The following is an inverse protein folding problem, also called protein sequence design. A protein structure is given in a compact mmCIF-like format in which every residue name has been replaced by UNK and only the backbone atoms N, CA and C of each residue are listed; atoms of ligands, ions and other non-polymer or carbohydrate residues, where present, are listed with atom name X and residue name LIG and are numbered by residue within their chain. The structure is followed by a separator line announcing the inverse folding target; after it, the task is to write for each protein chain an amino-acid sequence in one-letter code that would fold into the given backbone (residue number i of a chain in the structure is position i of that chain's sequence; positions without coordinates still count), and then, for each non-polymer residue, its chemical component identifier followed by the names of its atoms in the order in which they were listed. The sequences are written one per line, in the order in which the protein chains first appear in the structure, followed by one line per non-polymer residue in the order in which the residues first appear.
data_IF_064124858963
#
_entry.id   IF_064124858963
#
_cell.length_a   1.000
_cell.length_b   1.000
_cell.length_c   1.000
_cell.angle_alpha   90.00
_cell.angle_beta   90.00
_cell.angle_gamma   90.00
#
_symmetry.space_group_name_H-M   'P 1'
#
loop_
_entity.id
_entity.type
_entity.pdbx_description
1 polymer ?
#
# COMPACT_ATOMS: atom_id res chain seq x y z
N UNK A 1 28.35 -19.59 -1.34
CA UNK A 1 27.58 -19.83 -2.20
C UNK A 1 26.31 -19.86 -1.61
N UNK A 2 25.37 -18.95 -1.73
CA UNK A 2 24.51 -18.91 -0.69
C UNK A 2 22.88 -19.97 -1.13
N UNK A 3 23.25 -21.20 -0.66
CA UNK A 3 22.26 -22.11 -0.99
C UNK A 3 21.00 -22.00 -0.36
N UNK A 4 19.94 -22.48 -0.47
CA UNK A 4 18.72 -22.95 0.73
C UNK A 4 19.33 -24.05 1.24
N UNK A 5 19.08 -24.04 2.57
CA UNK A 5 19.57 -25.22 3.69
C UNK A 5 18.68 -25.55 4.22
N UNK A 6 17.56 -24.94 4.81
CA UNK A 6 16.44 -25.29 5.33
C UNK A 6 15.01 -23.97 4.91
N UNK A 7 14.15 -24.10 4.64
CA UNK A 7 12.27 -23.74 4.33
C UNK A 7 11.37 -24.32 5.43
N UNK A 8 10.98 -23.17 6.30
CA UNK A 8 10.00 -23.81 6.96
C UNK A 8 9.00 -22.68 7.47
N UNK A 9 7.65 -22.98 7.01
CA UNK A 9 6.47 -22.32 7.51
C UNK A 9 5.76 -22.45 8.74
N UNK A 10 4.97 -21.32 9.40
CA UNK A 10 4.04 -21.44 10.14
C UNK A 10 2.95 -20.91 10.38
N UNK A 11 1.89 -20.35 10.98
CA UNK A 11 0.09 -19.78 10.67
C UNK A 11 0.68 -18.97 12.27
N UNK A 12 0.66 -17.81 11.81
CA UNK A 12 0.56 -16.64 12.78
C UNK A 12 -0.60 -15.86 12.88
N UNK A 13 -0.57 -15.12 13.06
CA UNK A 13 -2.13 -14.19 13.74
C UNK A 13 -1.30 -12.58 12.66
N UNK A 14 -2.44 -11.65 11.82
CA UNK A 14 -2.45 -10.73 11.34
C UNK A 14 -3.13 -9.40 12.34
N UNK A 15 -3.01 -8.08 12.34
CA UNK A 15 -3.19 -6.83 12.90
C UNK A 15 -4.47 -6.61 13.12
N UNK A 16 -5.38 -8.05 12.33
CA UNK A 16 -6.81 -7.98 13.28
C UNK A 16 -7.21 -9.23 14.04
N UNK A 17 -6.27 -10.24 13.84
CA UNK A 17 -6.19 -11.32 14.31
C UNK A 17 -6.59 -12.11 13.76
N UNK A 18 -6.62 -12.52 12.16
CA UNK A 18 -6.98 -13.74 11.42
C UNK A 18 -5.49 -14.20 11.05
N UNK A 19 -5.68 -15.21 10.57
CA UNK A 19 -4.61 -16.44 10.53
C UNK A 19 -3.76 -15.14 8.97
N UNK A 20 -2.22 -15.68 9.08
CA UNK A 20 -1.72 -15.81 8.05
C UNK A 20 -0.02 -16.70 7.98
N UNK A 21 0.60 -16.38 6.87
CA UNK A 21 1.96 -16.51 6.78
C UNK A 21 2.84 -16.22 7.03
N UNK A 22 3.54 -17.05 7.91
CA UNK A 22 5.06 -16.49 8.23
C UNK A 22 5.94 -17.63 7.46
N UNK A 23 7.12 -17.58 6.63
CA UNK A 23 7.88 -17.85 6.28
C UNK A 23 9.35 -17.88 6.82
N UNK A 24 10.32 -19.04 6.97
CA UNK A 24 11.33 -19.02 7.49
C UNK A 24 12.68 -19.57 6.26
N UNK A 25 13.59 -18.66 6.39
CA UNK A 25 14.65 -19.60 5.12
C UNK A 25 16.02 -19.43 6.40
N UNK A 26 16.78 -20.33 6.11
CA UNK A 26 18.30 -20.42 6.36
C UNK A 26 19.16 -21.05 5.31
N UNK A 27 20.15 -20.09 4.97
CA UNK A 27 21.12 -20.41 4.09
C UNK A 27 22.36 -21.01 4.59
N UNK A 28 23.20 -21.77 3.35
CA UNK A 28 24.13 -22.74 3.48
C UNK A 28 25.41 -21.90 4.63
N UNK A 29 25.35 -20.83 5.12
CA UNK A 29 26.14 -20.26 5.99
C UNK A 29 25.52 -19.41 6.82
N UNK A 30 24.43 -20.32 7.82
CA UNK A 30 23.39 -20.17 8.53
C UNK A 30 22.86 -19.01 8.96
N UNK A 31 22.98 -17.99 7.61
CA UNK A 31 22.11 -16.93 7.57
C UNK A 31 20.20 -17.19 7.59
N UNK A 32 19.96 -16.65 8.55
CA UNK A 32 18.82 -17.09 8.98
C UNK A 32 17.77 -15.57 8.87
N UNK A 33 16.92 -15.54 8.23
CA UNK A 33 15.56 -14.40 7.91
C UNK A 33 14.05 -15.09 7.87
N UNK A 34 13.00 -14.13 8.32
CA UNK A 34 12.01 -14.25 8.14
C UNK A 34 11.29 -13.69 7.72
N UNK A 35 9.61 -13.40 6.96
CA UNK A 35 8.99 -12.85 6.64
C UNK A 35 7.59 -12.79 6.62
N UNK A 36 6.68 -12.28 7.03
CA UNK A 36 5.40 -12.44 7.11
C UNK A 36 4.33 -11.86 5.67
N UNK A 37 3.27 -12.66 5.74
CA UNK A 37 2.54 -12.23 4.50
C UNK A 37 1.58 -11.11 4.93
N UNK A 38 1.05 -10.45 4.67
CA UNK A 38 -0.33 -9.46 4.78
C UNK A 38 -1.32 -9.61 4.27
N UNK A 39 -2.38 -9.50 4.53
CA UNK A 39 -3.84 -9.84 3.96
C UNK A 39 -4.64 -8.48 3.45
N UNK A 40 -5.82 -8.40 2.76
CA UNK A 40 -6.45 -7.75 2.70
C UNK A 40 -7.90 -7.42 3.42
N UNK A 41 -8.87 -6.52 3.19
CA UNK A 41 -10.04 -6.51 3.44
C UNK A 41 -10.65 -6.15 2.32
N UNK A 42 -10.46 -5.59 1.53
CA UNK A 42 -11.26 -5.37 0.34
C UNK A 42 -9.95 -5.86 -0.22
N UNK A 43 -10.09 -6.81 -1.42
CA UNK A 43 -9.71 -7.15 -2.91
C UNK A 43 -10.33 -6.62 -3.69
N UNK A 44 -9.07 -6.79 -5.18
CA UNK A 44 -9.77 -6.07 -6.16
C UNK A 44 -10.15 -6.86 -6.99
N UNK A 45 -10.67 -7.33 -7.94
CA UNK A 45 -11.40 -8.51 -8.81
C UNK A 45 -9.99 -8.97 -9.34
N UNK A 46 -9.20 -8.62 -9.95
CA UNK A 46 -7.84 -9.21 -10.33
C UNK A 46 -6.89 -9.50 -9.67
N UNK A 47 -7.08 -9.33 -8.33
CA UNK A 47 -5.82 -10.02 -7.20
C UNK A 47 -5.81 -11.52 -7.12
N UNK A 48 -4.24 -11.79 -6.99
CA UNK A 48 -3.99 -12.80 -6.78
C UNK A 48 -4.34 -13.75 -5.83
N UNK A 49 -4.71 -14.93 -5.60
CA UNK A 49 -5.61 -15.40 -4.58
C UNK A 49 -4.68 -15.62 -3.84
N UNK A 50 -5.08 -15.21 -2.79
CA UNK A 50 -4.91 -15.83 -1.10
C UNK A 50 -5.54 -17.34 -0.69
N UNK A 51 -4.85 -18.42 -0.44
CA UNK A 51 -5.46 -19.68 -0.05
C UNK A 51 -5.38 -19.73 1.44
N UNK A 52 -6.74 -19.98 1.72
CA UNK A 52 -7.21 -20.12 2.75
C UNK A 52 -8.41 -21.34 3.22
N UNK A 53 -8.08 -22.05 4.08
CA UNK A 53 -8.30 -23.69 4.50
C UNK A 53 -9.56 -23.74 4.05
N UNK A 54 -11.06 -22.92 4.63
CA UNK A 54 -11.81 -22.88 4.48
C UNK A 54 -12.96 -23.75 5.58
N UNK A 55 -12.00 -24.32 5.99
CA UNK A 55 -12.44 -24.94 7.74
C UNK A 55 -13.22 -24.14 8.45
N UNK A 56 -14.43 -24.03 8.62
CA UNK A 56 -15.34 -23.11 9.36
C UNK A 56 -15.03 -23.33 11.14
N UNK A 57 -14.46 -24.78 11.89
CA UNK A 57 -14.25 -25.06 13.05
C UNK A 57 -12.54 -24.21 13.31
N UNK A 58 -12.40 -23.61 12.35
CA UNK A 58 -11.26 -22.78 12.80
C UNK A 58 -11.14 -21.89 12.01
N UNK A 59 -10.50 -20.87 13.06
CA UNK A 59 -10.77 -19.01 12.73
C UNK A 59 -12.10 -18.61 11.47
N UNK A 60 -13.10 -19.66 11.59
CA UNK A 60 -14.22 -19.03 10.83
C UNK A 60 -13.81 -19.59 9.42
N UNK A 61 -13.09 -20.46 9.26
CA UNK A 61 -12.99 -20.77 7.56
C UNK A 61 -11.05 -19.84 7.25
N UNK A 62 -11.06 -18.81 7.59
CA UNK A 62 -9.72 -18.28 7.11
C UNK A 62 -8.66 -18.94 8.02
N UNK A 63 -8.49 -20.32 8.29
CA UNK A 63 -6.68 -20.79 8.59
C UNK A 63 -6.33 -20.63 7.43
N UNK A 64 -4.76 -20.84 7.29
CA UNK A 64 -4.00 -20.71 5.86
C UNK A 64 -3.24 -22.36 6.05
N UNK A 65 -3.48 -23.76 6.78
CA UNK A 65 -2.47 -24.15 7.04
C UNK A 65 -2.31 -25.07 5.30
N UNK A 66 -3.35 -25.29 4.68
CA UNK A 66 -3.15 -25.41 2.83
C UNK A 66 -1.67 -24.90 2.58
N UNK A 67 -1.89 -23.60 2.35
CA UNK A 67 -0.62 -22.37 2.38
C UNK A 67 0.68 -23.00 2.76
N UNK A 68 0.64 -23.44 4.39
CA UNK A 68 1.61 -23.80 5.08
C UNK A 68 2.29 -25.02 4.31
N UNK A 69 1.38 -26.47 3.98
CA UNK A 69 1.85 -27.12 3.83
C UNK A 69 2.49 -27.38 2.38
N UNK A 70 1.60 -26.24 1.35
CA UNK A 70 2.71 -26.02 0.29
C UNK A 70 4.23 -25.56 0.54
N UNK A 71 4.34 -24.77 1.41
CA UNK A 71 5.83 -24.16 1.35
C UNK A 71 6.44 -25.62 2.20
N UNK A 72 6.39 -26.31 3.12
CA UNK A 72 6.53 -27.22 3.82
C UNK A 72 7.13 -28.58 3.05
N UNK A 73 6.67 -28.89 1.99
CA UNK A 73 6.03 -29.71 1.06
C UNK A 73 6.66 -29.30 -0.25
N UNK A 74 5.87 -29.45 -1.07
CA UNK A 74 6.68 -28.75 -2.62
C UNK A 74 6.93 -27.82 -2.59
N UNK A 75 7.00 -26.86 -2.23
CA UNK A 75 7.97 -25.47 -2.33
C UNK A 75 9.37 -25.78 -1.97
N UNK A 76 9.37 -26.45 -0.47
CA UNK A 76 10.81 -26.82 0.32
C UNK A 76 11.40 -27.82 -0.63
N UNK A 77 10.78 -28.95 -1.27
CA UNK A 77 11.41 -29.99 -1.98
C UNK A 77 11.84 -29.28 -3.18
N UNK A 78 11.32 -28.06 -3.69
CA UNK A 78 11.85 -27.39 -5.13
C UNK A 78 13.04 -26.59 -5.19
N UNK A 79 13.13 -25.76 -3.61
CA UNK A 79 13.94 -25.05 -3.27
C UNK A 79 15.16 -25.18 -2.65
N UNK A 80 14.89 -26.32 -1.85
CA UNK A 80 16.27 -26.92 -1.24
C UNK A 80 17.60 -26.85 -2.10
N UNK A 81 18.54 -26.65 -1.54
CA UNK A 81 20.28 -26.69 -2.38
C UNK A 81 19.68 -25.26 -3.61
N UNK A 82 18.59 -24.77 -3.71
CA UNK A 82 19.40 -23.58 -4.90
C UNK A 82 20.05 -22.87 -4.53
N UNK A 83 20.24 -21.80 -5.74
CA UNK A 83 21.20 -20.59 -4.88
C UNK A 83 20.35 -19.70 -4.81
N UNK A 84 20.17 -19.17 -3.46
CA UNK A 84 19.19 -18.06 -3.19
C UNK A 84 19.45 -16.46 -3.95
N UNK A 85 20.47 -16.11 -3.85
CA UNK A 85 20.73 -14.94 -4.89
C UNK A 85 20.60 -14.77 -6.18
N UNK A 86 19.62 -15.72 -6.53
CA UNK A 86 19.17 -16.37 -8.08
C UNK A 86 17.81 -15.79 -7.93
N UNK A 87 17.11 -14.78 -7.24
CA UNK A 87 15.60 -14.47 -6.55
C UNK A 87 14.59 -14.55 -8.16
N UNK A 88 14.92 -14.23 -9.65
CA UNK A 88 14.00 -14.70 -10.23
C UNK A 88 14.25 -15.71 -10.81
N UNK A 89 14.76 -16.33 -10.96
CA UNK A 89 14.47 -18.16 -11.11
C UNK A 89 14.00 -19.17 -9.93
N UNK A 90 13.98 -17.88 -8.74
CA UNK A 90 13.60 -18.99 -7.37
C UNK A 90 11.94 -18.59 -7.35
N UNK A 91 11.78 -17.41 -7.89
CA UNK A 91 10.48 -16.66 -8.13
C UNK A 91 9.81 -17.51 -9.10
N UNK A 92 10.18 -17.48 -10.56
CA UNK A 92 9.75 -18.36 -11.68
C UNK A 92 9.48 -19.62 -11.47
N UNK A 93 10.30 -20.60 -10.69
CA UNK A 93 10.59 -21.94 -10.16
C UNK A 93 9.08 -22.32 -9.63
N UNK A 94 8.43 -20.96 -8.32
CA UNK A 94 7.85 -21.58 -7.56
C UNK A 94 6.09 -21.01 -8.49
N UNK A 95 6.30 -19.92 -9.61
CA UNK A 95 4.94 -19.54 -10.23
C UNK A 95 4.98 -20.90 -11.60
N UNK A 96 6.06 -21.73 -11.73
CA UNK A 96 6.14 -22.79 -12.61
C UNK A 96 5.20 -23.84 -11.86
N UNK A 97 5.83 -24.39 -11.02
CA UNK A 97 5.36 -25.18 -10.05
C UNK A 97 3.71 -24.92 -9.19
N UNK A 98 3.09 -23.94 -9.46
CA UNK A 98 1.86 -23.37 -9.33
C UNK A 98 1.19 -23.52 -10.33
N UNK A 99 1.45 -23.39 -11.74
CA UNK A 99 1.04 -23.47 -12.88
C UNK A 99 -0.33 -22.89 -12.86
N UNK A 100 -0.47 -21.73 -12.37
CA UNK A 100 -1.97 -21.00 -12.25
C UNK A 100 -2.26 -20.13 -12.76
N UNK A 101 -2.81 -18.58 -13.25
CA UNK A 101 -2.81 -17.66 -13.42
C UNK A 101 -2.59 -16.56 -12.46
N UNK A 102 -3.63 -17.05 -11.38
CA UNK A 102 -3.88 -16.24 -10.31
C UNK A 102 -2.91 -17.02 -8.74
N UNK A 103 -2.18 -18.04 -8.98
CA UNK A 103 -1.39 -18.60 -8.26
C UNK A 103 -2.41 -19.36 -7.12
N UNK A 104 -3.38 -20.04 -7.87
CA UNK A 104 -4.67 -20.62 -7.05
C UNK A 104 -4.13 -21.97 -5.98
N UNK A 105 -3.50 -22.70 -7.18
CA UNK A 105 -2.42 -24.31 -6.10
C UNK A 105 -1.70 -24.10 -4.88
N UNK A 106 -0.70 -23.01 -5.13
CA UNK A 106 -0.18 -22.70 -3.90
C UNK A 106 -0.28 -21.82 -3.05
N UNK A 107 -1.29 -20.76 -3.71
CA UNK A 107 -1.48 -19.58 -2.74
C UNK A 107 -0.38 -18.60 -2.76
N UNK A 108 -0.79 -17.31 -3.66
CA UNK A 108 -0.43 -15.74 -3.47
C UNK A 108 0.92 -15.33 -1.88
N UNK A 109 0.01 -15.89 -1.28
CA UNK A 109 0.52 -15.87 0.16
C UNK A 109 1.71 -16.99 0.69
N UNK A 110 1.69 -18.32 0.23
CA UNK A 110 2.42 -19.19 0.06
C UNK A 110 4.10 -18.91 -0.51
N UNK A 111 3.97 -18.48 -2.15
CA UNK A 111 4.57 -18.39 -3.03
C UNK A 111 5.61 -16.28 -2.49
N UNK A 112 4.84 -15.31 -2.04
CA UNK A 112 5.29 -14.75 -1.34
C UNK A 112 5.88 -14.68 -0.88
N UNK A 113 5.43 -14.81 0.42
CA UNK A 113 6.44 -15.25 2.55
C UNK A 113 7.70 -15.77 1.66
N UNK A 114 7.51 -16.91 0.92
CA UNK A 114 9.27 -17.72 0.54
C UNK A 114 10.11 -16.39 -0.50
N UNK A 115 9.36 -15.80 -1.20
CA UNK A 115 10.06 -14.87 -2.15
C UNK A 115 11.21 -13.34 -1.78
N UNK A 116 9.67 -13.10 -0.02
CA UNK A 116 10.11 -12.26 0.73
C UNK A 116 11.31 -12.50 1.90
N UNK A 117 11.54 -13.77 2.14
CA UNK A 117 12.54 -14.30 3.08
C UNK A 117 13.81 -14.83 2.89
N UNK A 118 13.84 -15.09 1.47
CA UNK A 118 14.72 -15.42 0.43
C UNK A 118 15.06 -13.99 0.76
N UNK A 119 14.55 -13.27 -0.50
CA UNK A 119 15.64 -11.65 -0.64
C UNK A 119 16.13 -11.00 0.51
N UNK A 120 15.70 -11.16 1.93
CA UNK A 120 15.75 -11.18 3.15
C UNK A 120 17.15 -11.72 3.69
N UNK A 121 17.21 -12.91 3.41
CA UNK A 121 17.86 -14.15 3.98
C UNK A 121 19.51 -13.13 2.81
N UNK A 122 19.40 -13.43 1.46
CA UNK A 122 20.77 -12.96 0.96
C UNK A 122 21.37 -11.84 1.10
N UNK A 123 20.64 -10.04 1.13
CA UNK A 123 20.82 -9.21 1.63
C UNK A 123 21.90 -9.39 3.34
N UNK A 124 21.33 -10.22 3.97
CA UNK A 124 21.69 -10.60 5.38
C UNK A 124 23.19 -11.49 5.46
N UNK A 125 23.30 -12.53 4.53
CA UNK A 125 23.99 -13.34 4.43
C UNK A 125 25.38 -12.04 3.86
N UNK A 126 25.08 -11.55 2.61
CA UNK A 126 25.98 -10.28 1.66
C UNK A 126 26.41 -8.99 2.72
N UNK A 127 25.93 -9.34 4.05
CA UNK A 127 25.75 -8.26 5.01
C UNK A 127 25.70 -6.29 4.57
N UNK A 128 25.15 -6.31 3.41
CA UNK A 128 24.25 -5.57 2.76
C UNK A 128 22.91 -5.14 3.54
N UNK A 129 22.77 -3.53 3.76
CA UNK A 129 20.76 -3.14 3.79
C UNK A 129 20.32 -3.88 2.73
N UNK A 130 19.20 -4.55 3.57
CA UNK A 130 17.28 -4.77 2.31
C UNK A 130 17.21 -3.81 1.18
N UNK A 131 17.55 -2.69 2.02
CA UNK A 131 17.15 -1.75 0.76
C UNK A 131 17.78 -1.69 -0.74
N UNK A 132 19.61 -1.69 -0.38
CA UNK A 132 20.21 -1.69 -1.34
C UNK A 132 20.64 -3.58 -2.12
N UNK A 133 19.98 -4.46 -1.57
CA UNK A 133 20.08 -5.64 -2.29
C UNK A 133 18.76 -5.19 -3.23
N UNK A 134 17.42 -4.52 -2.69
CA UNK A 134 16.36 -4.65 -3.31
C UNK A 134 17.19 -4.30 -4.51
N UNK A 135 17.72 -2.88 -4.23
CA UNK A 135 18.35 -1.83 -5.60
C UNK A 135 18.99 -2.74 -7.00
N UNK A 136 19.79 -3.36 -6.07
CA UNK A 136 20.56 -4.41 -7.21
C UNK A 136 19.47 -5.55 -7.66
N UNK A 137 19.04 -5.65 -7.00
CA UNK A 137 18.39 -6.97 -7.79
C UNK A 137 17.02 -6.47 -8.68
N UNK A 138 16.87 -4.99 -8.26
CA UNK A 138 15.39 -4.77 -9.27
C UNK A 138 15.74 -4.12 -10.56
N UNK A 139 17.59 -4.38 -10.64
CA UNK A 139 17.72 -3.41 -12.18
C UNK A 139 16.68 -2.49 -12.82
N UNK A 140 16.67 -0.85 -11.64
CA UNK A 140 16.45 0.36 -12.03
C UNK A 140 17.50 1.21 -12.13
N UNK A 141 18.92 0.86 -11.77
CA UNK A 141 19.68 1.66 -11.91
C UNK A 141 19.22 3.00 -10.99
N UNK A 142 18.89 3.22 -9.83
CA UNK A 142 18.42 4.46 -9.41
C UNK A 142 19.27 4.18 -7.96
N UNK A 143 19.52 6.20 -7.80
CA UNK A 143 19.80 5.58 -5.97
C UNK A 143 18.69 5.86 -4.93
N UNK A 144 18.79 4.49 -4.20
CA UNK A 144 17.59 4.35 -2.91
C UNK A 144 17.77 6.12 -2.39
N UNK A 145 16.29 6.53 -2.40
CA UNK A 145 15.86 7.50 -1.64
C UNK A 145 14.48 6.82 -0.53
N UNK A 146 14.86 7.81 0.37
CA UNK A 146 13.41 7.87 1.46
C UNK A 146 11.66 8.48 0.52
N UNK A 147 10.69 7.54 0.48
CA UNK A 147 9.12 7.86 0.32
C UNK A 147 8.83 8.95 1.07
N UNK A 148 7.84 9.71 0.32
CA UNK A 148 6.79 10.74 0.89
C UNK A 148 5.96 9.61 1.41
N UNK A 149 5.40 10.02 2.85
CA UNK A 149 4.31 8.99 3.42
C UNK A 149 3.17 9.60 3.42
N UNK A 150 2.27 8.74 2.88
CA UNK A 150 0.52 9.26 3.34
C UNK A 150 -0.03 8.45 4.22
N UNK A 151 -0.28 9.49 5.61
CA UNK A 151 -0.49 8.94 6.50
C UNK A 151 -2.30 8.80 6.80
N UNK A 152 -2.50 7.91 6.48
CA UNK A 152 -4.18 7.51 6.37
C UNK A 152 -4.80 7.98 7.93
N UNK A 153 -5.56 9.18 8.35
CA UNK A 153 -5.88 9.77 9.44
C UNK A 153 -7.50 9.35 9.92
N UNK A 154 -8.33 9.57 8.96
CA UNK A 154 -9.35 9.29 9.42
C UNK A 154 -10.24 7.79 8.03
N UNK A 155 -10.76 7.04 8.72
CA UNK A 155 -11.00 6.06 8.27
C UNK A 155 -13.04 6.32 7.24
N UNK A 156 -13.44 5.81 6.52
CA UNK A 156 -14.38 5.62 5.90
C UNK A 156 -14.94 4.34 5.34
N UNK A 157 -15.94 3.86 4.81
CA UNK A 157 -15.88 2.75 3.72
C UNK A 157 -15.58 1.84 4.55
N UNK A 158 -14.88 0.74 3.68
CA UNK A 158 -15.29 -0.85 4.71
C UNK A 158 -13.92 -0.76 5.11
N UNK A 159 -13.51 -0.06 5.80
CA UNK A 159 -12.51 -0.10 6.61
C UNK A 159 -12.86 0.83 8.32
N UNK A 160 -14.16 1.01 8.59
CA UNK A 160 -14.76 1.54 10.03
C UNK A 160 -16.38 1.81 9.71
N UNK A 161 -16.86 1.53 10.78
CA UNK A 161 -18.09 1.82 10.93
C UNK A 161 -18.58 3.59 10.87
N UNK A 162 -17.88 4.42 10.77
CA UNK A 162 -17.76 5.84 10.50
C UNK A 162 -19.21 6.47 10.08
N UNK A 163 -19.39 5.39 8.69
CA UNK A 163 -20.64 5.90 7.63
C UNK A 163 -20.15 6.24 6.17
N UNK A 164 -19.00 7.24 6.52
CA UNK A 164 -18.40 7.99 5.29
C UNK A 164 -17.95 7.01 4.23
N UNK A 165 -18.44 7.43 3.13
CA UNK A 165 -18.25 7.02 1.82
C UNK A 165 -16.87 6.71 0.93
N UNK A 166 -15.87 8.04 1.38
CA UNK A 166 -14.32 7.97 1.33
C UNK A 166 -14.14 7.11 2.00
N UNK A 167 -13.07 6.07 1.84
CA UNK A 167 -12.64 5.25 2.77
C UNK A 167 -11.26 5.80 3.76
N UNK A 168 -10.40 6.34 2.76
CA UNK A 168 -8.97 6.86 3.85
C UNK A 168 -9.04 8.31 3.21
N UNK A 169 -8.92 9.38 4.11
CA UNK A 169 -8.32 10.42 4.34
C UNK A 169 -6.97 11.15 4.32
N UNK A 170 -5.80 11.23 3.95
CA UNK A 170 -4.85 11.09 4.29
C UNK A 170 -4.32 12.38 4.34
N UNK A 171 -3.15 12.65 5.53
CA UNK A 171 -2.56 13.89 5.62
C UNK A 171 -0.84 13.41 4.60
N UNK A 172 -0.38 14.02 4.11
CA UNK A 172 0.76 14.51 2.99
C UNK A 172 1.36 15.29 3.50
N UNK A 173 2.53 15.44 3.86
CA UNK A 173 3.94 15.94 4.53
C UNK A 173 4.62 16.48 3.43
N UNK A 174 4.42 16.95 1.78
CA UNK A 174 4.72 17.23 0.80
C UNK A 174 5.51 18.58 0.72
N UNK A 175 5.53 19.10 1.70
CA UNK A 175 7.06 20.46 1.87
C UNK A 175 7.64 20.40 3.22
N UNK A 176 7.85 19.42 3.43
CA UNK A 176 8.54 18.83 4.85
C UNK A 176 9.65 18.06 4.01
N UNK A 177 11.14 18.54 3.97
CA UNK A 177 12.14 18.17 3.72
C UNK A 177 12.79 16.79 4.12
N UNK A 178 12.66 16.31 5.61
CA UNK A 178 13.43 14.99 5.90
C UNK A 178 12.17 14.33 6.72
N UNK A 179 12.22 12.82 6.21
CA UNK A 179 11.39 11.91 6.53
C UNK A 179 11.20 11.96 8.20
N UNK A 180 12.30 12.17 8.90
CA UNK A 180 11.85 12.07 10.53
C UNK A 180 10.66 13.14 10.75
N UNK A 181 10.87 14.74 9.83
CA UNK A 181 10.36 15.68 10.26
C UNK A 181 8.83 15.57 9.69
N UNK A 182 8.19 14.88 8.62
CA UNK A 182 7.48 14.29 7.77
C UNK A 182 6.40 13.68 9.03
N UNK A 183 7.21 12.40 9.49
CA UNK A 183 6.82 11.67 10.48
C UNK A 183 6.51 12.35 12.08
N UNK A 184 6.96 13.13 12.33
CA UNK A 184 6.89 14.02 13.76
C UNK A 184 5.48 14.99 12.93
N UNK A 185 5.52 15.76 12.41
CA UNK A 185 4.72 16.52 11.81
C UNK A 185 2.96 16.12 11.48
N UNK A 186 2.80 14.97 10.70
CA UNK A 186 2.07 13.94 11.03
C UNK A 186 1.49 13.50 12.43
N UNK A 187 2.24 12.71 13.42
CA UNK A 187 2.17 13.05 14.52
C UNK A 187 1.18 13.83 15.64
N UNK A 188 1.90 14.99 15.21
CA UNK A 188 1.34 16.56 15.85
C UNK A 188 -0.17 16.55 15.10
N UNK A 189 -0.45 16.49 14.26
CA UNK A 189 -1.73 16.13 13.23
C UNK A 189 -2.24 15.59 13.80
N UNK A 190 -2.25 14.33 13.47
CA UNK A 190 -3.12 12.95 14.23
C UNK A 190 -3.52 13.37 15.80
N UNK A 191 -2.23 13.54 16.61
CA UNK A 191 -3.09 13.79 18.16
C UNK A 191 -3.72 14.78 17.99
N UNK A 192 -3.40 16.02 17.51
CA UNK A 192 -4.22 17.08 17.48
C UNK A 192 -5.76 16.76 17.00
N UNK A 193 -5.92 16.17 16.21
CA UNK A 193 -7.24 15.90 15.28
C UNK A 193 -8.03 14.53 16.63
N UNK A 194 -7.45 13.76 17.42
CA UNK A 194 -8.18 13.25 18.46
C UNK A 194 -8.43 14.16 19.10
N UNK A 195 -8.05 15.43 19.63
CA UNK A 195 -8.38 16.42 20.53
C UNK A 195 -9.66 16.84 19.94
N UNK A 196 -9.93 17.71 18.93
CA UNK A 196 -10.77 18.15 18.06
C UNK A 196 -12.04 16.73 17.96
N UNK A 197 -11.47 15.81 18.08
CA UNK A 197 -12.98 14.53 17.93
C UNK A 197 -13.39 14.77 19.18
N UNK A 198 -12.39 14.34 20.05
CA UNK A 198 -13.22 13.97 21.78
C UNK A 198 -13.92 15.30 22.09
N UNK A 199 -13.34 16.53 21.80
CA UNK A 199 -13.94 17.85 22.16
C UNK A 199 -15.30 18.42 21.34
N UNK A 200 -15.56 17.67 20.02
CA UNK A 200 -16.79 17.16 19.61
C UNK A 200 -17.51 16.72 19.78
N UNK A 201 -17.21 15.24 20.68
CA UNK A 201 -18.21 14.61 21.25
C UNK A 201 -18.18 13.10 20.01
N UNK A 202 -17.10 13.05 18.60
CA UNK A 202 -17.09 11.98 18.60
C UNK A 202 -16.39 10.62 18.62
N UNK A 203 -16.48 9.98 18.23
CA UNK A 203 -15.39 8.46 18.69
C UNK A 203 -13.97 8.96 18.31
N UNK A 204 -12.72 8.33 19.30
CA UNK A 204 -11.80 8.60 18.91
C UNK A 204 -11.60 7.08 18.57
N UNK A 205 -11.74 6.23 18.44
CA UNK A 205 -12.03 4.86 18.15
C UNK A 205 -10.75 4.67 16.86
N UNK A 206 -9.83 3.52 16.86
CA UNK A 206 -9.07 3.80 15.33
C UNK A 206 -9.63 2.31 14.45
N UNK A 207 -9.59 2.82 13.20
CA UNK A 207 -9.74 1.23 12.69
C UNK A 207 -9.04 0.29 12.02
N UNK A 208 -8.56 -0.28 11.30
CA UNK A 208 -7.51 -1.54 10.88
C UNK A 208 -6.76 -1.08 10.93
N UNK A 209 -6.16 0.44 9.99
CA UNK A 209 -5.06 1.05 9.80
C UNK A 209 -4.63 1.91 10.73
N UNK A 210 -5.44 2.07 11.58
CA UNK A 210 -5.02 3.27 12.62
C UNK A 210 -5.57 4.86 13.05
N UNK A 211 -6.28 5.25 11.48
CA UNK A 211 -6.87 6.43 11.64
C UNK A 211 -8.35 6.30 12.67
N UNK A 212 -8.66 7.91 12.63
CA UNK A 212 -10.14 7.38 13.35
C UNK A 212 -11.41 7.24 12.75
N UNK A 213 -12.18 6.79 13.16
CA UNK A 213 -13.14 6.60 12.87
C UNK A 213 -14.63 7.10 13.20
N UNK A 214 -14.69 8.16 13.47
CA UNK A 214 -15.93 9.29 13.69
C UNK A 214 -17.22 9.17 13.55
N UNK A 215 -18.19 9.07 13.63
CA UNK A 215 -19.49 9.15 12.81
C UNK A 215 -19.94 10.71 12.17
N UNK A 216 -19.66 10.80 11.43
CA UNK A 216 -19.67 11.95 10.82
C UNK A 216 -20.70 12.42 9.59
N UNK A 217 -20.90 13.69 9.09
CA UNK A 217 -22.29 13.91 8.68
C UNK A 217 -22.32 14.11 6.89
N UNK A 218 -20.74 13.91 6.86
CA UNK A 218 -20.36 14.05 5.59
C UNK A 218 -18.84 13.62 5.26
N UNK A 219 -18.74 13.55 4.07
CA UNK A 219 -16.97 13.52 3.89
C UNK A 219 -16.09 14.62 3.73
N UNK A 220 -17.08 16.00 3.41
CA UNK A 220 -16.37 16.74 2.97
C UNK A 220 -16.29 17.54 4.90
N UNK A 221 -16.83 17.18 5.46
CA UNK A 221 -16.51 17.21 7.49
C UNK A 221 -15.27 16.71 7.71
N UNK A 222 -15.34 15.64 6.94
CA UNK A 222 -13.78 14.88 7.74
C UNK A 222 -12.68 15.53 6.93
N UNK A 223 -12.54 16.27 5.79
CA UNK A 223 -11.63 17.02 5.42
C UNK A 223 -11.32 18.64 6.39
N UNK A 224 -12.53 19.17 6.40
CA UNK A 224 -12.29 20.25 7.18
C UNK A 224 -11.99 20.25 8.75
N UNK A 225 -12.29 18.79 9.63
CA UNK A 225 -11.75 18.68 10.36
C UNK A 225 -10.28 18.21 10.67
N UNK A 226 -9.61 17.81 9.48
CA UNK A 226 -8.22 17.37 9.26
C UNK A 226 -7.72 18.91 8.89
N UNK A 227 -8.22 19.92 8.14
CA UNK A 227 -7.52 20.57 8.22
C UNK A 227 -7.34 21.48 9.10
N UNK A 228 -8.87 21.80 10.05
CA UNK A 228 -8.25 22.73 11.59
C UNK A 228 -7.51 22.02 12.52
N UNK A 229 -6.90 20.45 11.80
CA UNK A 229 -5.84 19.86 13.18
C UNK A 229 -4.66 20.42 12.66
N UNK A 230 -4.47 20.16 10.91
CA UNK A 230 -3.70 20.45 10.45
C UNK A 230 -3.06 22.75 10.72
N UNK A 231 -3.85 23.25 10.62
CA UNK A 231 -4.09 24.70 11.22
C UNK A 231 -3.50 24.86 12.93
N UNK A 232 -4.29 24.11 13.79
CA UNK A 232 -4.08 24.01 15.16
C UNK A 232 -2.33 23.51 15.22
N UNK A 233 -1.77 22.96 14.61
CA UNK A 233 0.03 22.24 14.86
C UNK A 233 0.44 23.43 13.95
N UNK A 234 -0.01 24.47 13.61
CA UNK A 234 0.88 25.29 12.83
C UNK A 234 1.25 25.41 11.72
N UNK A 235 0.86 23.96 11.04
CA UNK A 235 1.15 23.56 9.28
C UNK A 235 0.59 24.83 8.60
N UNK A 236 0.95 25.10 7.14
CA UNK A 236 0.10 25.61 6.42
C UNK A 236 -0.04 24.67 5.32
N UNK A 237 -1.59 24.51 5.40
CA UNK A 237 -2.07 23.65 4.22
C UNK A 237 -1.95 23.82 2.71
N UNK A 238 -1.50 23.59 1.97
CA UNK A 238 -0.95 23.75 0.76
C UNK A 238 0.57 23.56 0.22
N UNK A 239 0.64 24.01 1.17
CA UNK A 239 2.39 24.74 1.46
C UNK A 239 3.37 23.57 1.82
N UNK A 240 3.09 23.40 3.45
CA UNK A 240 4.02 22.18 3.92
C UNK A 240 3.10 21.09 3.96
N UNK A 241 2.34 20.89 4.27
CA UNK A 241 1.10 19.63 4.25
C UNK A 241 -0.21 19.79 3.30
N UNK A 242 -0.42 18.71 2.91
CA UNK A 242 -1.79 18.83 1.36
C UNK A 242 -2.41 17.61 1.71
N UNK A 243 -3.56 17.38 1.32
CA UNK A 243 -4.35 16.13 1.89
C UNK A 243 -4.83 15.36 0.38
N UNK A 244 -4.80 14.08 0.90
CA UNK A 244 -5.05 12.77 -0.25
C UNK A 244 -6.64 12.13 0.46
N UNK A 245 -7.37 11.47 -0.61
CA UNK A 245 -8.00 10.24 -0.52
C UNK A 245 -7.75 9.00 -0.86
N UNK A 246 -8.13 7.94 -0.26
CA UNK A 246 -8.29 7.01 -0.64
C UNK A 246 -10.08 6.81 -1.30
N UNK A 247 -10.45 6.81 -2.29
CA UNK A 247 -12.39 6.68 -2.60
C UNK A 247 -12.22 5.70 -2.74
N UNK A 248 -11.60 4.02 -3.01
CA UNK A 248 -11.94 2.83 -3.03
C UNK A 248 -13.61 2.88 -3.74
N UNK A 249 -13.99 3.87 -4.59
CA UNK A 249 -15.18 3.91 -5.27
C UNK A 249 -16.25 3.03 -5.58
N UNK A 250 -15.32 1.86 -5.91
CA UNK A 250 -15.90 0.63 -6.30
C UNK A 250 -16.69 0.17 -5.06
N UNK A 251 -16.49 0.30 -3.90
CA UNK A 251 -17.14 0.30 -2.42
C UNK A 251 -18.94 0.88 -2.51
N UNK A 252 -19.03 2.11 -3.83
CA UNK A 252 -20.18 2.68 -3.14
C UNK A 252 -20.82 3.28 -5.06
N UNK A 253 -19.94 2.39 -5.79
CA UNK A 253 -20.77 2.67 -6.97
C UNK A 253 -22.19 1.22 -7.00
N UNK A 254 -23.19 1.96 -7.66
CA UNK A 254 -24.13 1.02 -8.13
C UNK A 254 -23.87 0.48 -9.60
N UNK A 255 -23.97 -0.77 -10.01
CA UNK A 255 -23.84 -1.37 -11.13
C UNK A 255 -25.07 -1.24 -12.13
N UNK A 256 -26.09 -1.62 -11.28
CA UNK A 256 -27.56 -1.77 -11.71
C UNK A 256 -27.76 0.02 -11.97
N UNK A 257 -27.91 1.09 -11.54
CA UNK A 257 -28.14 2.74 -11.83
C UNK A 257 -27.17 3.02 -11.92
N UNK A 258 -26.01 2.75 -12.35
CA UNK A 258 -24.43 3.16 -13.04
C UNK A 258 -24.19 4.63 -12.32
N UNK A 259 -24.24 4.67 -11.09
CA UNK A 259 -24.29 6.15 -10.27
C UNK A 259 -23.50 5.68 -9.36
N UNK A 260 -22.75 6.52 -8.10
CA UNK A 260 -22.24 6.46 -6.86
C UNK A 260 -22.45 7.09 -5.79
N UNK A 261 -22.81 6.23 -5.21
CA UNK A 261 -23.61 6.68 -3.54
C UNK A 261 -23.04 7.30 -2.45
N UNK A 262 -23.28 8.35 -2.24
CA UNK A 262 -22.49 9.63 -1.28
C UNK A 262 -23.43 8.76 0.15
N UNK A 263 -23.15 7.87 0.79
CA UNK A 263 -24.38 7.45 2.21
C UNK A 263 -24.76 8.12 2.93
N UNK A 264 -23.45 9.40 3.58
CA UNK A 264 -24.28 10.10 4.85
C UNK A 264 -24.39 11.51 4.16
N UNK A 265 -24.30 11.96 2.94
CA UNK A 265 -25.37 13.05 2.36
C UNK A 265 -26.36 12.64 1.88
N UNK A 266 -26.52 11.38 1.52
CA UNK A 266 -27.78 10.84 0.63
C UNK A 266 -27.69 11.08 -0.59
N UNK A 267 -26.98 11.55 -1.33
CA UNK A 267 -26.64 11.81 -2.54
C UNK A 267 -26.46 10.89 -3.80
N UNK A 268 -26.92 10.66 -4.59
CA UNK A 268 -26.43 9.98 -6.29
C UNK A 268 -25.69 10.53 -6.54
N UNK A 269 -24.92 10.46 -7.33
CA UNK A 269 -23.55 10.89 -8.50
C UNK A 269 -23.51 10.28 -9.58
N UNK A 270 -23.58 11.05 -11.00
CA UNK A 270 -23.18 10.67 -12.27
C UNK A 270 -21.59 10.22 -11.94
N UNK A 271 -20.92 9.69 -12.54
CA UNK A 271 -19.38 10.10 -13.01
C UNK A 271 -18.93 11.68 -12.86
N UNK A 272 -19.52 12.69 -13.84
CA UNK A 272 -19.17 13.92 -14.00
C UNK A 272 -19.74 14.73 -12.60
N UNK A 273 -20.48 14.24 -11.74
CA UNK A 273 -20.28 15.07 -10.89
C UNK A 273 -19.58 14.56 -9.58
N UNK A 274 -19.17 13.79 -9.76
CA UNK A 274 -18.20 12.52 -8.59
C UNK A 274 -16.99 13.35 -8.51
N UNK A 275 -16.45 13.59 -10.31
CA UNK A 275 -15.38 14.18 -10.61
C UNK A 275 -14.95 15.28 -10.46
N UNK A 276 -16.49 16.87 -10.58
CA UNK A 276 -16.40 17.90 -10.21
C UNK A 276 -16.39 18.20 -8.57
N UNK A 277 -16.68 17.05 -8.14
CA UNK A 277 -16.95 17.36 -6.60
C UNK A 277 -15.55 17.10 -6.35
N UNK A 278 -14.31 16.12 -6.63
CA UNK A 278 -12.89 16.01 -6.66
C UNK A 278 -12.04 17.00 -6.68
N UNK A 279 -12.47 18.01 -8.07
CA UNK A 279 -12.38 19.27 -8.37
C UNK A 279 -12.56 19.89 -7.40
N UNK A 280 -13.58 20.19 -6.55
CA UNK A 280 -13.86 21.27 -5.46
C UNK A 280 -13.04 21.25 -4.00
N UNK A 281 -12.87 20.17 -4.08
CA UNK A 281 -12.08 19.75 -2.65
C UNK A 281 -10.23 19.61 -2.95
N UNK A 282 -10.08 19.49 -4.45
CA UNK A 282 -8.99 20.11 -4.60
C UNK A 282 -8.47 21.31 -4.46
N UNK A 283 -9.44 22.44 -5.06
CA UNK A 283 -9.14 23.79 -5.12
C UNK A 283 -9.33 24.15 -3.58
N UNK A 284 -10.19 23.90 -2.64
CA UNK A 284 -10.60 24.19 -1.21
C UNK A 284 -9.50 23.61 0.08
N UNK A 285 -9.43 22.34 -0.46
CA UNK A 285 -8.71 21.26 0.62
C UNK A 285 -7.26 20.98 0.07
N UNK A 286 -6.85 21.65 -0.95
CA UNK A 286 -5.64 21.16 -1.45
C UNK A 286 -5.38 19.47 -1.37
N UNK A 287 -6.64 18.82 -2.18
CA UNK A 287 -6.33 17.69 -2.43
C UNK A 287 -4.85 17.31 -3.23
N UNK A 288 -4.15 16.58 -3.22
CA UNK A 288 -3.08 16.51 -4.31
C UNK A 288 -2.82 15.23 -4.57
N UNK A 289 -3.73 14.10 -3.72
CA UNK A 289 -3.79 12.68 -4.37
C UNK A 289 -5.10 12.00 -4.26
N UNK A 290 -5.86 11.56 -5.39
CA UNK A 290 -7.05 10.93 -5.06
C UNK A 290 -6.73 9.08 -6.14
N UNK A 291 -6.36 8.23 -5.15
CA UNK A 291 -6.40 7.12 -4.62
C UNK A 291 -7.88 6.20 -5.17
N UNK A 292 -8.17 5.70 -6.66
CA UNK A 292 -9.10 4.66 -7.22
C UNK A 292 -10.91 5.49 -7.03
N UNK A 293 -10.81 6.65 -7.43
CA UNK A 293 -11.97 7.78 -7.60
C UNK A 293 -13.20 7.17 -8.23
N UNK A 294 -13.07 6.16 -9.22
CA UNK A 294 -14.03 5.73 -10.07
C UNK A 294 -13.88 4.24 -9.78
N UNK A 295 -15.12 3.66 -10.09
CA UNK A 295 -14.97 1.85 -9.73
C UNK A 295 -13.68 1.46 -11.17
N UNK A 296 -13.23 0.29 -10.71
CA UNK A 296 -12.23 -0.61 -11.03
C UNK A 296 -12.41 -0.62 -12.18
N UNK A 297 -13.29 -0.92 -13.21
CA UNK A 297 -13.55 -1.03 -14.59
C UNK A 297 -13.83 0.05 -15.55
N UNK A 298 -14.21 1.01 -14.74
CA UNK A 298 -14.37 2.47 -15.32
C UNK A 298 -13.35 2.89 -16.07
N UNK A 299 -12.67 2.30 -17.31
CA UNK A 299 -11.10 2.96 -18.21
C UNK A 299 -11.54 4.35 -18.75
N UNK A 300 -12.82 4.32 -19.54
CA UNK A 300 -13.37 5.85 -20.06
C UNK A 300 -13.32 6.79 -18.73
N UNK A 301 -13.89 6.33 -17.82
CA UNK A 301 -14.17 7.28 -16.51
C UNK A 301 -12.76 8.16 -16.27
N UNK A 302 -11.83 6.93 -16.00
CA UNK A 302 -10.60 7.32 -15.35
C UNK A 302 -9.70 7.70 -16.66
N UNK A 303 -9.64 8.38 -17.59
CA UNK A 303 -8.87 8.99 -18.66
C UNK A 303 -9.71 10.11 -18.83
N UNK A 304 -10.66 10.07 -18.60
CA UNK A 304 -11.46 11.70 -18.40
C UNK A 304 -11.39 12.23 -17.15
N UNK A 305 -11.35 11.90 -15.64
CA UNK A 305 -10.49 11.85 -14.72
C UNK A 305 -8.98 12.36 -14.66
N UNK A 306 -8.45 11.71 -15.72
CA UNK A 306 -6.85 12.29 -15.17
C UNK A 306 -6.88 13.39 -16.53
N UNK A 307 -7.43 13.54 -17.77
CA UNK A 307 -7.57 14.50 -18.05
C UNK A 307 -8.03 15.77 -17.61
N UNK A 308 -8.93 15.95 -16.90
CA UNK A 308 -9.45 17.06 -16.33
C UNK A 308 -8.99 17.25 -14.82
N UNK A 309 -8.42 16.23 -13.82
CA UNK A 309 -7.53 16.82 -12.62
C UNK A 309 -6.32 16.50 -12.51
N UNK A 310 -5.35 15.89 -13.49
CA UNK A 310 -4.16 15.73 -13.21
C UNK A 310 -3.19 17.31 -13.20
N UNK A 311 -3.40 17.79 -14.42
CA UNK A 311 -2.76 18.90 -14.95
C UNK A 311 -3.29 20.00 -14.14
N UNK A 312 -4.61 19.68 -13.47
CA UNK A 312 -4.29 21.08 -12.20
C UNK A 312 -3.24 21.63 -11.11
N UNK A 313 -3.21 22.63 -11.83
CA UNK A 313 -2.44 23.30 -10.67
C UNK A 313 -2.35 22.85 -9.23
N UNK A 314 -1.42 22.61 -8.81
CA UNK A 314 -0.41 21.95 -7.39
C UNK A 314 -0.58 23.67 -6.94
N UNK A 315 -0.85 24.10 -5.60
CA UNK A 315 -0.48 25.06 -5.05
C UNK A 315 0.97 25.17 -4.44
N UNK A 316 1.08 26.48 -4.49
CA UNK A 316 2.06 26.72 -4.13
C UNK A 316 3.13 26.80 -2.91
N UNK A 317 3.81 25.69 -3.32
CA UNK A 317 4.90 25.06 -2.01
C UNK A 317 5.20 24.06 -2.31
N UNK A 318 4.38 23.04 -2.64
CA UNK A 318 5.25 21.78 -3.22
C UNK A 318 6.54 21.93 -3.80
N UNK A 319 7.65 21.22 -3.61
CA UNK A 319 8.65 20.70 -4.67
C UNK A 319 8.14 20.04 -5.63
N UNK A 320 8.98 20.61 -7.07
CA UNK A 320 8.55 19.96 -8.77
C UNK A 320 8.79 18.91 -8.35
N UNK A 321 9.53 18.68 -7.72
CA UNK A 321 10.74 17.34 -7.68
C UNK A 321 10.27 16.21 -6.41
N UNK A 322 9.14 16.56 -6.02
CA UNK A 322 8.11 15.70 -5.07
C UNK A 322 7.11 15.46 -5.73
N UNK A 323 6.00 16.65 -6.53
CA UNK A 323 4.98 16.38 -6.78
C UNK A 323 4.65 18.02 -8.12
N UNK A 324 4.66 17.32 -9.08
CA UNK A 324 4.58 18.18 -10.61
C UNK A 324 2.75 18.13 -10.90
N UNK A 325 2.02 17.22 -10.54
CA UNK A 325 0.87 17.09 -11.26
C UNK A 325 0.01 16.63 -9.88
N UNK A 326 -1.40 16.89 -10.23
CA UNK A 326 -2.59 15.66 -8.95
C UNK A 326 -2.19 14.30 -9.32
N UNK A 327 -1.62 13.21 -8.38
CA UNK A 327 -2.06 12.03 -8.04
C UNK A 327 -3.65 11.35 -8.06
N UNK A 328 -3.48 10.53 -9.25
CA UNK A 328 -4.41 9.62 -10.05
C UNK A 328 -4.06 8.22 -9.44
N UNK A 329 -4.23 7.84 -8.51
CA UNK A 329 -3.63 6.34 -7.72
C UNK A 329 -4.34 5.33 -8.33
N UNK A 330 -4.29 4.39 -9.08
CA UNK A 330 -4.84 3.25 -9.49
C UNK A 330 -4.23 2.16 -8.58
N UNK A 331 -5.45 1.60 -7.53
CA UNK A 331 -5.16 0.48 -6.54
C UNK A 331 -5.67 -1.03 -7.19
N UNK A 332 -7.21 -1.10 -6.74
CA UNK A 332 -8.25 -2.13 -7.89
C UNK A 332 -8.42 -1.74 -8.92
N UNK A 333 -7.70 -0.22 -9.64
CA UNK A 333 -7.49 -0.31 -11.26
C UNK A 333 -6.77 -1.43 -11.85
N UNK A 334 -5.52 -1.21 -10.97
CA UNK A 334 -4.35 -2.08 -11.32
C UNK A 334 -3.91 -3.21 -10.61
N UNK A 335 -4.26 -3.80 -9.65
CA UNK A 335 -3.52 -4.53 -8.84
C UNK A 335 -2.53 -5.08 -8.67
N UNK A 336 -1.31 -4.02 -9.10
CA UNK A 336 -0.07 -4.49 -9.21
C UNK A 336 0.08 -5.38 -10.37
N UNK A 337 -0.69 -5.45 -11.07
CA UNK A 337 -0.58 -6.27 -12.24
C UNK A 337 -0.02 -6.01 -13.51
N UNK A 338 0.94 -5.95 -14.35
CA UNK A 338 1.84 -5.42 -15.74
C UNK A 338 0.69 -5.54 -16.41
N UNK A 339 0.39 -6.48 -16.67
CA UNK A 339 -0.93 -6.55 -18.01
C UNK A 339 -1.98 -5.11 -17.85
N UNK A 340 -2.28 -4.70 -16.53
CA UNK A 340 -3.69 -3.59 -16.23
C UNK A 340 -2.91 -2.69 -16.32
N UNK A 341 -1.18 -2.19 -15.94
CA UNK A 341 -0.44 -0.99 -16.30
C UNK A 341 -0.74 -0.93 -17.42
N UNK A 342 -0.07 -1.68 -18.57
CA UNK A 342 -0.02 -1.59 -19.90
C UNK A 342 -1.18 -0.74 -20.72
N UNK A 343 -2.45 -0.95 -19.70
CA UNK A 343 -3.12 -0.43 -20.69
C UNK A 343 -3.68 0.75 -19.82
N UNK A 344 -3.25 1.01 -18.74
CA UNK A 344 -3.69 1.92 -17.89
C UNK A 344 -2.57 2.89 -18.86
N UNK A 345 -1.54 2.66 -19.19
CA UNK A 345 -0.11 3.66 -20.07
C UNK A 345 -1.32 4.07 -21.22
N UNK A 346 -1.65 2.78 -22.26
CA UNK A 346 -2.19 2.99 -23.52
C UNK A 346 -3.25 3.91 -23.57
N UNK A 347 -4.04 3.82 -22.06
CA UNK A 347 -5.80 4.39 -22.23
C UNK A 347 -5.11 5.86 -21.54
N UNK A 348 -4.05 6.10 -20.53
CA UNK A 348 -3.83 7.10 -20.09
C UNK A 348 -4.87 7.57 -18.91
N UNK A 349 -5.05 6.60 -18.04
CA UNK A 349 -5.77 6.07 -16.90
C UNK A 349 -5.82 6.82 -15.89
N UNK A 350 -4.39 6.83 -15.52
CA UNK A 350 -3.91 7.03 -14.24
C UNK A 350 -2.36 7.73 -14.10
N UNK A 351 -1.67 8.14 -13.33
CA UNK A 351 -0.94 8.55 -13.45
C UNK A 351 -0.10 8.19 -12.04
N UNK A 352 -0.77 7.18 -11.43
CA UNK A 352 0.25 6.79 -10.24
C UNK A 352 -0.17 5.34 -9.95
N UNK A 353 0.44 4.26 -9.93
CA UNK A 353 0.21 2.78 -9.29
C UNK A 353 0.27 2.62 -7.80
N UNK A 354 -0.17 2.19 -6.87
CA UNK A 354 -0.17 1.50 -5.79
C UNK A 354 0.17 -0.07 -6.01
N UNK A 355 1.34 -0.28 -5.30
CA UNK A 355 2.02 -1.05 -5.64
C UNK A 355 2.01 -2.10 -4.02
N UNK A 356 1.11 -3.34 -3.83
CA UNK A 356 0.43 -3.90 -2.84
C UNK A 356 1.11 -5.33 -3.32
N UNK A 357 3.00 -6.06 -2.35
CA UNK A 357 3.23 -7.54 -2.58
C UNK A 357 2.49 -7.99 -3.25
N UNK A 358 1.21 -8.41 -1.82
CA UNK A 358 0.31 -9.42 -2.30
C UNK A 358 -0.39 -9.63 -3.00
N UNK A 359 -0.86 -8.61 -3.85
CA UNK A 359 -1.94 -8.53 -5.50
C UNK A 359 -1.42 -9.17 -6.30
N UNK A 360 -0.03 -9.21 -6.58
CA UNK A 360 0.94 -9.70 -7.58
C UNK A 360 1.39 -10.99 -6.87
N UNK A 361 1.94 -11.32 -5.78
CA UNK A 361 1.90 -12.41 -5.02
C UNK A 361 3.78 -13.34 -5.37
N UNK A 362 4.62 -12.38 -6.21
CA UNK A 362 5.81 -12.80 -5.98
C UNK A 362 6.89 -10.92 -5.88
N UNK A 363 7.88 -11.17 -5.05
CA UNK A 363 9.03 -10.13 -5.76
C UNK A 363 9.28 -9.68 -6.60
N UNK A 364 9.59 -10.82 -7.55
CA UNK A 364 9.85 -10.68 -8.99
C UNK A 364 8.88 -10.15 -9.90
N UNK A 365 7.39 -10.42 -10.06
CA UNK A 365 6.64 -9.45 -10.28
C UNK A 365 6.09 -8.00 -10.09
N UNK A 366 6.81 -8.02 -8.50
CA UNK A 366 6.36 -6.77 -8.13
C UNK A 366 7.50 -5.90 -8.93
N UNK A 367 8.72 -6.31 -8.68
CA UNK A 367 9.67 -5.14 -9.08
C UNK A 367 9.70 -5.09 -11.00
N UNK A 368 8.68 -5.81 -11.33
CA UNK A 368 8.48 -6.23 -13.20
C UNK A 368 7.46 -5.03 -13.65
N UNK A 369 6.37 -4.90 -12.66
CA UNK A 369 5.15 -3.89 -12.39
C UNK A 369 6.10 -2.44 -11.84
N UNK A 370 6.71 -2.02 -11.25
CA UNK A 370 7.29 -1.23 -10.64
C UNK A 370 8.53 -0.80 -11.66
N UNK A 371 8.99 -1.38 -12.50
CA UNK A 371 10.08 -1.23 -13.76
C UNK A 371 9.39 -0.89 -14.93
N UNK A 372 7.88 -1.28 -14.99
CA UNK A 372 6.96 -0.80 -15.86
C UNK A 372 6.71 0.39 -16.24
N UNK A 373 5.63 1.12 -14.87
CA UNK A 373 5.35 2.30 -14.43
C UNK A 373 6.71 3.06 -14.32
N UNK A 374 7.77 2.98 -13.81
CA UNK A 374 8.75 3.98 -14.04
C UNK A 374 9.63 4.28 -15.50
N UNK A 375 9.64 3.14 -15.91
CA UNK A 375 9.94 3.34 -17.44
C UNK A 375 8.34 4.19 -18.21
N UNK A 376 7.46 4.39 -17.81
CA UNK A 376 6.29 5.11 -18.54
C UNK A 376 5.68 6.40 -17.44
N UNK A 377 6.87 6.80 -16.61
CA UNK A 377 6.60 7.77 -15.57
C UNK A 377 5.69 7.72 -14.85
N UNK A 378 5.18 6.59 -14.40
CA UNK A 378 4.00 7.07 -13.70
C UNK A 378 5.10 6.62 -12.05
N UNK A 379 4.21 7.35 -11.60
CA UNK A 379 4.21 7.59 -9.59
C UNK A 379 4.13 6.06 -8.89
N UNK A 380 5.51 5.79 -8.20
CA UNK A 380 4.99 4.47 -7.92
C UNK A 380 5.01 5.11 -6.04
N UNK A 381 3.43 4.04 -5.60
CA UNK A 381 3.17 3.99 -4.24
C UNK A 381 2.84 3.03 -3.66
N UNK A 382 4.21 2.43 -2.78
CA UNK A 382 4.56 1.33 -2.05
C UNK A 382 3.19 1.95 -0.98
N UNK A 383 2.68 0.20 -0.66
CA UNK A 383 1.66 0.24 0.28
C UNK A 383 1.31 -1.40 1.34
N UNK A 384 0.80 -0.65 2.31
CA UNK A 384 0.78 -2.07 3.41
C UNK A 384 -0.48 -2.85 2.16
N UNK A 385 -1.59 -3.30 3.62
CA UNK A 385 -2.90 -4.09 3.59
C UNK A 385 -3.51 -3.70 4.71
N UNK A 386 -4.61 -3.99 5.10
CA UNK A 386 -5.62 -3.47 5.87
C UNK A 386 -5.72 -4.76 7.08
N UNK A 387 -4.99 -5.97 6.42
CA UNK A 387 -4.03 -6.92 7.80
C UNK A 387 -2.86 -7.12 7.17
N UNK A 388 -2.40 -6.23 8.30
CA UNK A 388 -0.50 -6.67 8.53
C UNK A 388 0.08 -7.09 9.67
N UNK A 389 1.26 -6.81 9.37
CA UNK A 389 2.04 -8.34 10.74
C UNK A 389 3.05 -6.79 10.87
N UNK A 390 4.15 -7.48 11.92
CA UNK A 390 4.91 -6.33 12.37
C UNK A 390 6.06 -6.42 11.47
N UNK A 391 6.22 -6.95 10.23
CA UNK A 391 7.02 -7.38 8.94
C UNK A 391 7.17 -5.73 8.74
N UNK A 392 8.24 -5.78 8.54
CA UNK A 392 8.69 -3.89 7.84
C UNK A 392 9.20 -3.98 6.44
N UNK A 393 8.94 -4.63 5.78
CA UNK A 393 9.66 -5.31 4.46
C UNK A 393 9.27 -4.22 3.10
N UNK A 394 8.06 -3.56 3.27
CA UNK A 394 7.80 -2.66 2.33
C UNK A 394 8.84 -0.99 2.67
N UNK A 395 8.99 -0.92 3.79
CA UNK A 395 9.78 0.29 4.07
C UNK A 395 11.17 -0.16 3.04
N UNK A 396 12.14 -0.92 3.15
CA UNK A 396 12.96 -1.46 2.54
C UNK A 396 12.54 -1.16 0.76
N UNK A 397 11.39 -1.96 0.88
CA UNK A 397 11.18 -1.76 -0.97
C UNK A 397 10.90 -0.62 -1.49
N UNK A 398 10.49 0.85 -0.43
CA UNK A 398 10.00 1.81 -1.37
C UNK A 398 11.41 2.85 -1.25
N UNK A 399 12.34 1.91 -0.50
CA UNK A 399 13.97 2.80 -0.49
C UNK A 399 14.52 2.07 -1.61
N UNK A 400 14.54 0.93 -1.64
CA UNK A 400 15.57 0.23 -2.51
C UNK A 400 14.57 0.49 -3.89
N UNK A 401 13.84 0.27 -3.91
CA UNK A 401 12.74 0.96 -5.63
C UNK A 401 12.67 2.13 -6.13
N UNK A 402 13.50 3.14 -4.96
CA UNK A 402 13.27 4.89 -4.83
C UNK A 402 11.46 4.67 -5.58
N UNK A 403 10.88 4.61 -4.37
CA UNK A 403 9.34 5.25 -4.92
C UNK A 403 9.11 6.29 -4.15
N UNK A 404 8.26 6.73 -4.61
CA UNK A 404 8.01 8.27 -4.72
C UNK A 404 7.09 8.17 -2.99
N UNK A 405 6.47 8.01 -3.06
CA UNK A 405 5.44 7.87 -1.84
C UNK A 405 5.26 6.32 -1.30
N UNK A 406 4.59 6.44 -0.22
CA UNK A 406 4.58 5.18 0.71
C UNK A 406 3.40 5.46 1.43
N UNK A 407 2.37 4.32 1.81
CA UNK A 407 0.96 4.27 2.22
C UNK A 407 1.17 3.35 3.03
N UNK A 408 1.14 3.70 4.22
CA UNK A 408 1.37 2.16 5.30
C UNK A 408 0.58 3.04 6.77
N UNK A 409 -0.56 3.13 6.43
CA UNK A 409 -1.40 3.59 7.54
C UNK A 409 -1.57 4.96 8.79
N UNK A 410 -2.02 4.59 9.05
CA UNK A 410 -1.81 5.75 10.40
C UNK A 410 -0.77 6.24 11.42
N UNK A 411 -0.46 6.92 12.45
CA UNK A 411 0.95 7.05 13.51
C UNK A 411 -0.18 6.29 14.65
N UNK A 412 -0.68 5.41 14.67
CA UNK A 412 -0.96 4.55 15.52
C UNK A 412 -0.80 2.96 14.84
N UNK A 413 -0.85 2.19 16.27
CA UNK A 413 -0.95 0.94 16.13
C UNK A 413 0.82 0.07 15.62
N UNK A 414 1.34 -0.99 15.98
CA UNK A 414 2.86 -1.13 16.18
C UNK A 414 3.29 -1.71 14.66
N UNK A 415 1.89 -2.43 14.04
CA UNK A 415 2.28 -2.94 12.48
C UNK A 415 2.25 -1.94 11.77
N UNK A 416 1.89 -1.06 12.18
CA UNK A 416 1.86 0.60 10.89
C UNK A 416 3.27 1.54 11.45
N UNK A 417 3.59 1.56 12.69
CA UNK A 417 4.42 2.09 13.18
C UNK A 417 5.91 1.62 12.83
N UNK A 418 5.79 0.26 12.48
CA UNK A 418 7.25 -0.59 12.39
C UNK A 418 7.75 -0.11 11.16
N UNK A 419 6.91 -0.08 10.13
CA UNK A 419 7.62 0.89 8.99
C UNK A 419 8.14 1.99 8.41
N UNK A 420 7.48 2.79 9.66
CA UNK A 420 7.78 4.09 9.34
C UNK A 420 9.03 4.48 10.71
N UNK A 421 9.37 3.27 11.65
CA UNK A 421 10.46 3.58 12.09
C UNK A 421 11.96 2.93 11.25
N UNK A 422 11.63 1.56 10.47
CA UNK A 422 12.21 1.35 9.42
C UNK A 422 12.89 2.49 8.49
N UNK A 423 11.92 3.40 8.15
CA UNK A 423 12.24 4.33 7.14
C UNK A 423 13.24 5.04 7.75
N UNK A 424 12.76 5.65 9.44
CA UNK A 424 13.95 6.51 9.80
C UNK A 424 15.21 6.08 9.90
N UNK A 425 15.60 4.90 10.38
CA UNK A 425 16.53 4.26 10.45
C UNK A 425 17.29 3.97 9.05
N UNK A 426 16.46 4.09 7.61
CA UNK A 426 16.69 3.97 6.18
C UNK A 426 17.31 5.47 5.89
N UNK A 427 17.14 6.24 6.70
CA UNK A 427 17.39 7.48 6.45
C UNK A 427 18.47 8.07 6.91
N UNK A 428 19.13 7.58 8.51
CA UNK A 428 20.22 7.19 8.49
C UNK A 428 21.09 7.02 7.80
N UNK A 429 21.14 5.80 7.41
CA UNK A 429 21.97 5.20 6.84
C UNK A 429 22.21 5.47 5.57
N UNK A 430 21.38 6.15 4.90
CA UNK A 430 21.50 6.94 3.48
C UNK A 430 22.27 8.11 3.46
N UNK A 431 21.95 8.96 4.79
CA UNK A 431 22.85 10.22 5.11
C UNK A 431 24.09 9.96 5.53
N UNK A 432 24.62 8.74 5.83
CA UNK A 432 26.02 8.51 6.13
C UNK A 432 26.67 7.78 5.02
N UNK A 433 25.98 7.48 3.87
CA UNK A 433 26.73 7.00 3.13
C UNK A 433 27.09 8.22 2.26
#
# INVERSE_FOLDING_TARGET
MFKISELEAREILDSRGNPTVEVEVVLSDGTRAVAAVPSGASTGKFEALELRDGDESRYGGLGVLKAINNINTSIRELLIGKDASKQFEIDELMLELDGTENKSNLGANAILGVSLAICRAVALSKKIPLYQYINEISGLNVDPKIPVPMFNVLNGGKHSDSGLSIQEFKVIPTGIKSFAEQLRAGSEIFHTLKKILEAANHSSGVGDEGGFSPKLESNTHALELINQAISKCGYELGTQVNLGIDAAASSFYDEEEKNYVFKPEGVLLEREQLVNIYREWIDKYHIVSIEDGLAEDDWEGWAQMTEKIAKKPIAVGVPKEVLNENLLVGDDLLVTNVKRVERAIKEKACNAVLIKVNQIGSLTETLNCIRLAKKNNLKIMISHRSGETTDDFIADLAAGTAAEFIKSGSLSRGERLCKYNRLMKIEKEISKA
#
